data_IF_562210275223
#
_entry.id   IF_562210275223
#
_cell.length_a   1.000
_cell.length_b   1.000
_cell.length_c   1.000
_cell.angle_alpha   90.00
_cell.angle_beta   90.00
_cell.angle_gamma   90.00
#
_symmetry.space_group_name_H-M   'P 1'
#
loop_
_entity.id
_entity.type
_entity.pdbx_description
1 polymer ?
#
# COMPACT_ATOMS: atom_id res chain seq x y z
N UNK A 1 -1.21 -49.47 48.55
CA UNK A 1 -1.49 -49.23 46.95
C UNK A 1 -2.22 -50.41 46.62
N UNK A 2 -3.40 -50.49 46.30
CA UNK A 2 -3.84 -51.83 45.72
C UNK A 2 -2.98 -51.82 44.44
N UNK A 3 -2.80 -52.95 43.65
CA UNK A 3 -2.65 -53.26 42.01
C UNK A 3 -3.70 -52.50 40.83
N UNK A 4 -5.10 -52.51 41.81
CA UNK A 4 -6.45 -51.46 40.83
C UNK A 4 -5.88 -50.48 41.04
N UNK A 5 -5.31 -49.46 42.15
CA UNK A 5 -4.68 -47.93 42.24
C UNK A 5 -3.59 -47.81 40.80
N UNK A 6 -2.66 -48.62 41.11
CA UNK A 6 -1.47 -48.65 39.76
C UNK A 6 -2.23 -48.57 38.55
N UNK A 7 -2.90 -49.27 38.26
CA UNK A 7 -3.57 -49.82 36.90
C UNK A 7 -4.83 -48.03 36.87
N UNK A 8 -5.52 -47.84 37.10
CA UNK A 8 -5.96 -46.62 36.94
C UNK A 8 -5.23 -45.11 37.09
N UNK A 9 -3.94 -45.38 37.74
CA UNK A 9 -3.24 -44.08 37.11
C UNK A 9 -2.38 -44.24 36.37
N UNK A 10 -1.88 -45.65 35.60
CA UNK A 10 -1.15 -45.60 34.52
C UNK A 10 -2.48 -45.46 33.17
N UNK A 11 -3.26 -45.76 33.45
CA UNK A 11 -4.62 -45.41 32.56
C UNK A 11 -4.49 -43.55 32.73
N UNK A 12 -4.50 -43.29 33.41
CA UNK A 12 -4.74 -41.87 33.49
C UNK A 12 -3.22 -41.37 32.87
N UNK A 13 -2.45 -41.28 32.76
CA UNK A 13 -0.95 -41.07 32.34
C UNK A 13 -1.00 -41.29 30.99
N UNK A 14 -1.57 -42.20 30.48
CA UNK A 14 -1.44 -42.53 28.99
C UNK A 14 -2.47 -41.79 28.26
N UNK A 15 -3.63 -41.14 29.25
CA UNK A 15 -4.99 -40.74 28.43
C UNK A 15 -4.39 -39.54 28.75
N UNK A 16 -3.53 -38.74 28.88
CA UNK A 16 -3.16 -37.48 28.94
C UNK A 16 -1.94 -37.35 28.19
N UNK A 17 -1.34 -38.34 27.91
CA UNK A 17 -0.25 -38.11 26.70
C UNK A 17 -0.61 -38.22 25.68
N UNK A 18 -2.20 -39.08 25.26
CA UNK A 18 -2.55 -39.40 23.91
C UNK A 18 -3.27 -37.80 23.60
N UNK A 19 -4.04 -37.44 25.03
CA UNK A 19 -4.34 -35.78 24.36
C UNK A 19 -3.60 -35.02 24.32
N UNK A 20 -2.51 -34.68 24.69
CA UNK A 20 -1.08 -34.03 24.33
C UNK A 20 -1.18 -34.41 22.96
N UNK A 21 -0.35 -35.83 22.75
CA UNK A 21 -0.07 -36.31 21.33
C UNK A 21 -1.19 -35.73 20.14
N UNK A 22 -2.79 -35.37 20.30
CA UNK A 22 -3.62 -34.87 20.12
C UNK A 22 -3.75 -33.82 19.32
N UNK A 23 -3.52 -33.12 20.71
CA UNK A 23 -3.07 -31.93 20.36
C UNK A 23 -2.14 -31.07 19.55
N UNK A 24 -0.52 -31.61 19.59
CA UNK A 24 0.11 -31.63 18.84
C UNK A 24 0.00 -31.81 17.43
N UNK A 25 -0.35 -33.09 16.92
CA UNK A 25 -1.08 -33.21 15.83
C UNK A 25 -1.98 -32.41 14.86
N UNK A 26 -2.70 -32.08 15.72
CA UNK A 26 -3.97 -31.04 15.36
C UNK A 26 -2.82 -29.40 14.86
N UNK A 27 -2.33 -28.97 15.58
CA UNK A 27 -1.34 -27.91 15.49
C UNK A 27 -0.77 -28.23 14.26
N UNK A 28 0.28 -29.04 14.24
CA UNK A 28 0.62 -29.66 13.23
C UNK A 28 -0.04 -29.88 11.49
N UNK A 29 -1.33 -30.04 11.75
CA UNK A 29 -1.95 -30.23 10.46
C UNK A 29 -2.53 -29.11 10.31
N UNK A 30 -2.68 -27.48 10.83
CA UNK A 30 -2.72 -26.15 11.10
C UNK A 30 -1.84 -25.84 9.94
N UNK A 31 -0.51 -25.97 10.57
CA UNK A 31 1.07 -25.47 10.09
C UNK A 31 0.66 -25.90 8.70
N UNK A 32 0.66 -27.38 8.60
CA UNK A 32 0.77 -28.06 7.12
C UNK A 32 -0.20 -27.51 6.17
N UNK A 33 -1.50 -26.89 6.46
CA UNK A 33 -2.58 -26.32 5.61
C UNK A 33 -2.45 -25.38 4.99
N UNK A 34 -1.19 -24.59 5.95
CA UNK A 34 -0.66 -23.14 5.76
C UNK A 34 0.01 -23.18 5.11
N UNK A 35 1.06 -23.97 4.64
CA UNK A 35 1.99 -24.55 4.13
C UNK A 35 1.52 -24.99 2.75
N UNK A 36 0.98 -25.70 2.72
CA UNK A 36 0.12 -26.19 1.12
C UNK A 36 -0.51 -24.84 0.24
N UNK A 37 -1.57 -24.01 0.89
CA UNK A 37 -2.00 -22.84 0.85
C UNK A 37 -0.67 -21.78 0.38
N UNK A 38 0.19 -21.42 1.13
CA UNK A 38 1.56 -20.76 0.50
C UNK A 38 2.23 -21.11 -0.50
N UNK A 39 2.18 -22.61 -0.86
CA UNK A 39 3.22 -23.61 -2.11
C UNK A 39 1.87 -23.08 -3.32
N UNK A 40 0.66 -23.31 -2.89
CA UNK A 40 -0.19 -23.25 -3.82
C UNK A 40 -0.13 -21.51 -4.65
N UNK A 41 -0.13 -20.97 -3.54
CA UNK A 41 -0.43 -19.48 -3.88
C UNK A 41 1.45 -19.24 -4.84
N UNK A 42 2.69 -20.04 -4.60
CA UNK A 42 3.73 -19.07 -5.20
C UNK A 42 3.62 -19.94 -6.53
N UNK A 43 3.04 -21.67 -6.77
CA UNK A 43 3.15 -21.89 -8.15
C UNK A 43 1.91 -21.12 -8.85
N UNK A 44 0.48 -20.72 -8.45
CA UNK A 44 -0.06 -20.45 -9.01
C UNK A 44 0.65 -17.93 -9.23
N UNK A 45 2.05 -17.62 -9.24
CA UNK A 45 2.28 -17.02 -9.84
C UNK A 45 3.57 -17.22 -10.19
N UNK A 46 4.16 -17.80 -10.15
CA UNK A 46 4.89 -18.64 -11.39
C UNK A 46 4.29 -19.18 -12.44
N UNK A 47 3.24 -19.65 -12.58
CA UNK A 47 2.48 -20.51 -13.97
C UNK A 47 1.58 -19.13 -14.20
N UNK A 48 1.70 -18.18 -13.92
CA UNK A 48 0.95 -16.85 -14.05
C UNK A 48 -0.80 -17.21 -14.58
N UNK A 49 -1.27 -18.26 -13.68
CA UNK A 49 -2.73 -18.60 -13.91
C UNK A 49 -3.54 -18.04 -12.57
N UNK A 50 -4.60 -17.13 -12.83
CA UNK A 50 -5.21 -16.26 -11.82
C UNK A 50 -5.73 -17.27 -10.92
N UNK A 51 -5.46 -16.51 -9.07
CA UNK A 51 -5.67 -17.15 -8.03
C UNK A 51 -7.29 -17.33 -7.85
N UNK A 52 -8.20 -17.65 -8.57
CA UNK A 52 -9.66 -17.78 -8.38
C UNK A 52 -10.24 -18.81 -7.97
N UNK A 53 -9.59 -20.06 -7.99
CA UNK A 53 -10.17 -21.52 -7.41
C UNK A 53 -9.95 -22.18 -6.63
N UNK A 54 -8.60 -21.81 -5.39
CA UNK A 54 -8.20 -22.44 -4.54
C UNK A 54 -8.61 -21.86 -3.24
N UNK A 55 -8.63 -20.72 -2.84
CA UNK A 55 -9.16 -19.95 -1.56
C UNK A 55 -10.33 -20.03 -1.25
N UNK A 56 -10.96 -20.65 -1.78
CA UNK A 56 -12.72 -20.24 -1.31
C UNK A 56 -13.44 -21.54 -1.07
N UNK A 57 -12.81 -22.67 -1.03
CA UNK A 57 -13.58 -23.94 -0.49
C UNK A 57 -13.22 -24.78 0.72
N UNK A 58 -12.24 -23.93 1.66
CA UNK A 58 -11.57 -24.69 2.98
C UNK A 58 -12.10 -23.84 4.13
N UNK A 59 -13.16 -22.90 4.06
CA UNK A 59 -13.69 -22.49 5.48
C UNK A 59 -15.02 -22.84 5.49
N UNK A 60 -15.17 -24.34 6.40
CA UNK A 60 -16.65 -24.52 6.59
C UNK A 60 -17.31 -23.49 7.67
N UNK A 61 -17.18 -22.41 7.96
CA UNK A 61 -17.78 -21.67 8.66
C UNK A 61 -18.38 -20.53 8.09
N UNK A 62 -18.11 -19.96 7.10
CA UNK A 62 -18.83 -18.87 6.16
C UNK A 62 -20.08 -19.05 5.41
N UNK A 63 -20.72 -19.90 5.74
CA UNK A 63 -21.51 -20.27 5.07
C UNK A 63 -23.18 -19.61 5.22
N UNK A 64 -22.89 -18.23 6.17
CA UNK A 64 -24.78 -17.96 6.19
C UNK A 64 -24.98 -16.54 6.13
N UNK A 65 -23.86 -15.63 5.02
CA UNK A 65 -24.23 -14.40 5.29
C UNK A 65 -24.12 -13.98 3.73
N UNK A 66 -24.78 -14.94 2.06
CA UNK A 66 -24.75 -14.28 1.20
C UNK A 66 -25.99 -14.29 1.04
N UNK A 67 -26.88 -13.42 1.40
CA UNK A 67 -28.04 -12.77 0.79
C UNK A 67 -28.05 -11.55 1.11
N UNK A 68 -27.65 -10.54 0.00
CA UNK A 68 -28.20 -9.40 -0.27
C UNK A 68 -27.51 -8.04 -1.28
N UNK A 69 -28.19 -8.23 -2.85
CA UNK A 69 -28.16 -7.67 -3.76
C UNK A 69 -26.66 -7.18 -4.13
N UNK A 70 -26.22 -6.92 -5.33
CA UNK A 70 -27.54 -7.23 -6.81
C UNK A 70 -26.66 -6.00 -8.11
N UNK A 71 -26.71 -6.73 -9.40
CA UNK A 71 -26.54 -5.83 -10.45
C UNK A 71 -24.78 -5.50 -10.86
N UNK A 72 -24.83 -6.05 -12.26
CA UNK A 72 -24.26 -6.16 -13.26
C UNK A 72 -23.51 -4.54 -13.45
N UNK A 73 -22.06 -5.17 -14.17
CA UNK A 73 -21.40 -3.93 -15.46
C UNK A 73 -20.13 -5.29 -15.81
N UNK A 74 -20.22 -4.72 -16.89
CA UNK A 74 -18.58 -5.34 -17.56
C UNK A 74 -17.38 -4.80 -17.59
N UNK A 75 -16.36 -6.01 -18.24
CA UNK A 75 -14.91 -5.31 -18.45
C UNK A 75 -14.65 -4.26 -18.84
N UNK A 76 -13.90 -3.18 -18.56
CA UNK A 76 -13.45 -2.57 -19.15
C UNK A 76 -11.91 -2.22 -18.57
N UNK A 77 -10.61 -2.38 -19.01
CA UNK A 77 -9.61 -1.61 -19.14
C UNK A 77 -8.81 -0.87 -18.35
N UNK A 78 -7.55 -1.40 -18.64
CA UNK A 78 -6.40 -0.39 -18.24
C UNK A 78 -6.15 0.07 -16.84
N UNK A 79 -5.49 -0.09 -16.46
CA UNK A 79 -5.04 0.99 -14.75
C UNK A 79 -3.28 0.32 -14.34
N UNK A 80 -2.17 1.13 -14.57
CA UNK A 80 -2.10 2.52 -14.47
C UNK A 80 -0.97 2.26 -13.31
N UNK A 81 -0.26 2.88 -13.11
CA UNK A 81 0.99 3.15 -12.32
C UNK A 81 0.53 2.33 -10.50
N UNK A 82 0.55 1.18 -10.41
CA UNK A 82 0.34 0.96 -8.84
C UNK A 82 0.96 1.98 -7.38
N UNK A 83 -0.07 2.49 -7.16
CA UNK A 83 0.26 3.60 -5.75
C UNK A 83 1.17 2.51 -5.29
N UNK A 84 1.58 3.45 -3.81
CA UNK A 84 2.11 2.77 -3.09
C UNK A 84 1.45 1.33 -2.28
N UNK A 85 1.95 0.65 -2.39
CA UNK A 85 1.23 -0.70 -2.26
C UNK A 85 1.03 -0.39 -0.06
N UNK A 86 -0.77 -0.92 0.07
CA UNK A 86 -1.07 0.14 1.38
C UNK A 86 -0.57 -0.67 2.70
N UNK A 87 0.57 -1.72 2.40
CA UNK A 87 1.22 -3.17 3.19
C UNK A 87 2.86 -2.66 3.72
N UNK A 88 3.36 -1.71 2.32
CA UNK A 88 4.60 -1.29 2.20
C UNK A 88 5.49 -0.05 3.18
N UNK A 89 6.24 -0.39 3.66
CA UNK A 89 6.71 0.95 4.56
C UNK A 89 6.94 2.30 4.12
N UNK A 90 7.27 2.56 2.85
CA UNK A 90 6.88 3.52 2.21
C UNK A 90 5.06 4.19 2.16
N UNK A 91 4.49 3.09 1.50
CA UNK A 91 3.11 3.68 1.81
C UNK A 91 2.49 3.69 3.14
N UNK A 92 2.89 2.79 4.11
CA UNK A 92 2.48 3.39 6.07
C UNK A 92 2.98 4.32 6.03
N UNK A 93 3.63 5.03 5.62
CA UNK A 93 4.45 6.36 5.94
C UNK A 93 3.88 7.56 5.12
N UNK A 94 3.48 7.39 3.46
CA UNK A 94 2.50 8.22 3.27
C UNK A 94 1.53 8.31 3.99
N UNK A 95 0.15 7.21 3.90
CA UNK A 95 -0.56 6.89 4.54
C UNK A 95 -0.80 7.48 6.14
N UNK A 96 0.46 7.68 7.09
CA UNK A 96 0.42 8.32 8.53
C UNK A 96 0.82 9.58 8.27
N UNK A 97 1.37 10.12 7.41
CA UNK A 97 1.54 11.49 7.09
C UNK A 97 0.05 12.16 6.32
N UNK A 98 -0.63 11.14 5.67
CA UNK A 98 -1.58 12.26 4.77
C UNK A 98 -2.98 12.05 6.03
N UNK A 99 -2.78 11.14 7.29
CA UNK A 99 -4.06 11.26 7.85
C UNK A 99 -2.90 12.47 9.31
N UNK A 100 -2.03 12.63 9.52
CA UNK A 100 -1.86 13.99 10.05
C UNK A 100 -2.07 15.10 9.05
N UNK A 101 -2.59 14.79 8.27
CA UNK A 101 -3.01 16.42 7.78
C UNK A 101 -1.80 17.61 7.30
N UNK A 102 -1.81 19.05 7.32
CA UNK A 102 -1.59 20.03 6.93
C UNK A 102 -0.26 20.44 8.22
N UNK A 103 -0.57 20.11 9.15
CA UNK A 103 0.17 20.28 10.76
C UNK A 103 1.36 18.83 10.35
N UNK A 104 1.48 17.80 9.89
CA UNK A 104 2.26 17.28 9.36
C UNK A 104 2.84 16.76 10.84
N UNK A 105 3.91 15.77 10.70
CA UNK A 105 4.77 14.99 11.83
C UNK A 105 5.84 15.25 11.86
N UNK A 106 6.18 15.10 13.49
CA UNK A 106 7.87 15.50 13.79
C UNK A 106 8.35 13.61 13.25
N UNK A 107 10.02 14.36 13.03
CA UNK A 107 10.50 12.81 12.96
C UNK A 107 10.65 11.62 13.78
N UNK A 108 10.57 12.70 15.33
CA UNK A 108 10.16 11.49 16.37
C UNK A 108 8.57 10.82 16.62
N UNK A 109 7.92 11.44 16.49
CA UNK A 109 6.46 10.99 16.09
C UNK A 109 6.21 9.87 14.60
N UNK A 110 7.14 10.22 14.01
CA UNK A 110 7.37 9.07 12.64
C UNK A 110 7.69 7.59 12.99
N UNK A 111 9.08 7.68 14.14
CA UNK A 111 9.77 6.94 14.40
C UNK A 111 8.77 5.97 15.40
N UNK A 112 8.13 6.69 16.42
CA UNK A 112 6.89 6.02 17.19
C UNK A 112 5.87 5.39 16.68
N UNK A 113 5.97 5.79 15.19
CA UNK A 113 4.35 5.16 14.99
C UNK A 113 4.73 3.92 14.02
N UNK A 114 6.28 4.09 12.88
CA UNK A 114 6.36 2.89 12.20
C UNK A 114 7.95 2.62 13.18
N UNK A 115 7.88 2.04 14.61
CA UNK A 115 8.37 1.36 15.15
C UNK A 115 9.11 -0.29 14.26
N UNK A 116 8.41 -0.37 13.95
CA UNK A 116 9.03 -1.47 13.23
C UNK A 116 9.70 -1.58 11.46
N UNK A 117 10.53 -0.04 11.38
CA UNK A 117 10.70 0.09 9.95
C UNK A 117 12.17 0.78 11.02
N UNK A 118 13.25 -0.08 10.12
CA UNK A 118 14.58 0.74 10.67
C UNK A 118 14.81 2.72 10.75
N UNK A 119 15.53 3.08 11.18
CA UNK A 119 15.54 4.78 11.24
C UNK A 119 16.32 4.75 9.99
N UNK A 120 17.44 4.11 9.18
CA UNK A 120 18.10 4.59 7.78
C UNK A 120 17.34 4.93 7.30
N UNK A 121 16.29 2.94 6.59
CA UNK A 121 14.77 3.42 6.19
C UNK A 121 13.91 4.41 5.93
N UNK A 122 13.72 4.92 7.18
CA UNK A 122 12.83 5.97 7.38
C UNK A 122 13.00 6.91 6.69
N UNK A 123 14.75 7.71 7.15
CA UNK A 123 15.25 8.84 6.72
C UNK A 123 15.61 8.43 4.91
N UNK A 124 15.64 7.29 4.42
CA UNK A 124 15.79 7.45 2.71
C UNK A 124 14.24 7.61 2.10
N UNK A 125 13.41 6.99 2.84
CA UNK A 125 12.14 7.07 2.08
C UNK A 125 11.82 8.63 2.19
N UNK A 126 11.60 9.65 3.63
CA UNK A 126 11.28 10.67 3.91
C UNK A 126 12.40 11.63 2.71
N UNK A 127 13.33 11.48 2.37
CA UNK A 127 14.10 12.36 1.69
C UNK A 127 14.05 11.68 0.03
N UNK A 128 13.44 10.74 0.26
CA UNK A 128 12.60 10.28 -1.47
C UNK A 128 11.65 10.69 -1.44
N UNK A 129 10.66 11.00 -0.83
CA UNK A 129 9.50 11.65 -0.83
C UNK A 129 9.51 13.59 -0.69
N UNK A 130 10.49 13.66 -0.31
CA UNK A 130 10.99 15.42 -0.21
C UNK A 130 11.22 16.06 -1.12
N UNK A 131 12.18 14.90 -2.12
CA UNK A 131 12.59 15.13 -3.47
C UNK A 131 11.65 14.96 -4.65
N UNK A 132 10.62 14.04 -4.48
CA UNK A 132 9.64 13.83 -5.12
C UNK A 132 7.99 14.59 -4.99
N UNK A 133 8.39 15.63 -4.12
CA UNK A 133 7.26 16.78 -3.61
C UNK A 133 5.90 16.06 -3.46
N UNK A 134 6.08 14.55 -3.00
CA UNK A 134 4.90 13.81 -2.12
C UNK A 134 5.13 14.60 -0.75
N UNK A 135 6.17 15.14 0.01
CA UNK A 135 6.08 15.57 1.33
C UNK A 135 6.51 16.45 1.17
N UNK A 136 6.64 17.82 2.19
CA UNK A 136 6.61 18.57 2.08
C UNK A 136 7.41 18.72 3.67
N UNK A 137 8.93 19.02 3.85
CA UNK A 137 9.60 19.41 4.89
C UNK A 137 9.56 20.56 5.59
N UNK A 138 8.72 21.25 6.77
CA UNK A 138 8.92 22.37 7.40
C UNK A 138 9.61 22.62 8.64
N UNK A 139 10.69 22.28 8.23
CA UNK A 139 11.63 22.21 9.68
C UNK A 139 11.64 21.36 9.81
N UNK A 140 11.45 20.74 11.30
CA UNK A 140 11.14 19.24 11.77
C UNK A 140 9.99 18.61 11.66
N UNK A 141 8.92 19.17 10.75
CA UNK A 141 7.85 18.69 10.61
C UNK A 141 7.60 18.03 9.39
N UNK A 142 7.05 16.96 9.25
CA UNK A 142 6.91 16.28 7.43
C UNK A 142 5.23 16.27 7.12
N UNK A 143 4.98 16.70 6.25
CA UNK A 143 3.62 16.83 6.23
C UNK A 143 3.85 16.33 4.47
N UNK A 144 2.18 15.33 4.24
CA UNK A 144 1.53 15.20 3.16
C UNK A 144 1.00 16.29 2.23
N UNK A 145 1.28 16.54 1.15
CA UNK A 145 1.10 17.49 0.10
C UNK A 145 -0.32 16.98 -0.70
N UNK A 146 -1.35 17.28 -0.25
CA UNK A 146 -2.49 16.72 -1.17
C UNK A 146 -3.08 17.65 -2.16
N UNK A 147 -2.56 16.35 -2.99
CA UNK A 147 -2.99 17.42 -4.28
C UNK A 147 -4.43 17.28 -4.54
N UNK A 148 -5.18 18.67 -4.00
CA UNK A 148 -6.52 18.89 -3.88
C UNK A 148 -6.91 20.07 -2.80
N UNK A 149 -6.14 21.02 -2.84
CA UNK A 149 -6.38 22.42 -2.39
C UNK A 149 -5.67 23.72 -3.57
N UNK A 150 -5.72 23.48 -4.10
CA UNK A 150 -5.52 24.97 -5.24
C UNK A 150 -7.22 25.58 -4.47
N UNK A 151 -6.39 26.43 -3.56
CA UNK A 151 -7.19 27.84 -3.27
C UNK A 151 -6.70 28.33 -4.01
N UNK A 152 -7.68 28.83 -5.08
CA UNK A 152 -7.96 30.02 -5.33
C UNK A 152 -7.07 31.32 -5.12
N UNK A 153 -6.31 31.87 -5.77
CA UNK A 153 -5.61 32.83 -5.27
C UNK A 153 -5.64 33.49 -6.80
N UNK A 154 -7.11 33.67 -7.68
CA UNK A 154 -7.64 34.58 -8.93
C UNK A 154 -8.11 35.87 -7.62
N UNK A 155 -7.00 37.30 -7.81
CA UNK A 155 -8.02 37.98 -7.22
C UNK A 155 -6.72 38.72 -6.32
N UNK A 156 -6.22 39.53 -7.54
CA UNK A 156 -5.62 41.31 -6.85
C UNK A 156 -5.39 41.45 -8.71
N UNK A 157 -6.35 42.44 -9.71
CA UNK A 157 -6.28 43.24 -10.56
C UNK A 157 -6.26 44.82 -9.73
N UNK A 158 -5.13 45.48 -10.44
CA UNK A 158 -4.71 46.42 -9.42
C UNK A 158 -3.49 47.31 -10.16
N UNK A 159 -3.87 47.27 -11.99
CA UNK A 159 -3.16 48.56 -11.77
C UNK A 159 -3.28 48.90 -13.35
N UNK A 160 -4.24 49.18 -13.79
CA UNK A 160 -4.47 50.23 -14.87
C UNK A 160 -3.12 50.87 -14.64
N UNK A 161 -2.59 51.00 -16.22
CA UNK A 161 -2.28 51.83 -16.87
C UNK A 161 -2.17 51.34 -18.58
N UNK A 162 -3.55 52.07 -19.44
CA UNK A 162 -3.83 52.19 -20.92
C UNK A 162 -2.40 52.53 -21.86
N UNK A 163 -2.47 52.69 -23.07
CA UNK A 163 -1.64 51.76 -23.88
C UNK A 163 -1.19 53.17 -24.85
N UNK A 164 -0.77 52.32 -26.15
CA UNK A 164 0.12 53.12 -27.23
C UNK A 164 1.15 54.11 -27.06
N UNK A 165 2.26 53.53 -28.08
CA UNK A 165 2.08 54.02 -29.00
C UNK A 165 3.89 52.84 -30.05
N UNK A 166 3.81 53.09 -31.03
CA UNK A 166 4.73 52.89 -32.34
C UNK A 166 6.23 53.27 -31.88
N UNK A 167 7.98 52.83 -32.44
CA UNK A 167 7.75 52.54 -33.93
C UNK A 167 8.81 51.61 -34.25
N UNK A 168 8.92 50.61 -35.30
CA UNK A 168 10.11 50.15 -36.19
C UNK A 168 11.36 49.53 -35.45
N UNK A 169 11.57 48.17 -35.71
CA UNK A 169 12.18 48.28 -36.73
C UNK A 169 11.87 46.64 -37.64
N UNK A 170 12.38 46.70 -38.74
CA UNK A 170 12.54 45.97 -40.04
C UNK A 170 12.67 44.53 -39.79
N UNK A 171 11.93 43.75 -40.32
CA UNK A 171 11.75 43.53 -41.72
C UNK A 171 12.87 43.91 -42.33
N UNK A 172 13.64 42.84 -42.75
CA UNK A 172 14.41 42.79 -44.34
C UNK A 172 14.25 40.85 -44.01
N UNK A 173 13.27 41.29 -45.17
CA UNK A 173 13.49 40.85 -46.61
C UNK A 173 13.92 39.64 -47.36
N UNK A 174 12.36 38.65 -47.72
CA UNK A 174 13.02 38.04 -48.63
C UNK A 174 13.73 38.15 -49.83
N UNK A 175 14.86 37.50 -50.53
CA UNK A 175 15.39 36.62 -51.38
C UNK A 175 15.20 35.37 -52.32
N UNK A 176 13.99 35.55 -52.89
CA UNK A 176 13.73 34.26 -53.98
C UNK A 176 15.20 34.38 -54.91
N UNK A 177 15.75 33.34 -55.81
CA UNK A 177 15.96 33.69 -56.93
C UNK A 177 17.63 33.27 -57.16
N UNK A 178 18.15 32.58 -58.33
CA UNK A 178 17.67 30.97 -58.61
C UNK A 178 19.58 30.82 -59.98
N UNK A 179 19.48 29.43 -59.95
CA UNK A 179 19.59 29.37 -61.45
C UNK A 179 21.88 28.98 -61.57
N UNK A 180 22.62 27.83 -61.91
CA UNK A 180 23.15 27.22 -62.34
C UNK A 180 24.73 28.05 -62.43
N UNK A 181 25.26 26.75 -62.85
CA UNK A 181 26.64 26.72 -62.72
C UNK A 181 27.35 24.82 -63.01
#
# INVERSE_FOLDING_TARGET
MSESDTLVQALADVSERRATLQAEYDRIGAELSKLRLAENALRAIVENVPLEAGLAVQNPTSLANSQAQGREAPRASGRGSRGPRANSAKGRLKALLESAGPQGLSHAQITRHLSDVAPGTLNTYLSMMVTSGEVVRRGDFYASERPGRQELAEGNDGRDHTPEHDDREQRTDLREDVESG
#
